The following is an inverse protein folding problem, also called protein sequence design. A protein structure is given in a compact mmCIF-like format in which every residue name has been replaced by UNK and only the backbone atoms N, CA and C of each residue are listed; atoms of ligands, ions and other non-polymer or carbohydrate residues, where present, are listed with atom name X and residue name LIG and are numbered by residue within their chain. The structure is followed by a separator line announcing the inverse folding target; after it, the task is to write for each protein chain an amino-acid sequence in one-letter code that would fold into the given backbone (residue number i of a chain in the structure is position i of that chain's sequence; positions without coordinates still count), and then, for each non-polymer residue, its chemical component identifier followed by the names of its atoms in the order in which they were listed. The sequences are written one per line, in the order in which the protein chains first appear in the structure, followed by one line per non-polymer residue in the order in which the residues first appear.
data_IF_068727221759
#
_entry.id   IF_068727221759
#
_cell.length_a   1.000
_cell.length_b   1.000
_cell.length_c   1.000
_cell.angle_alpha   90.00
_cell.angle_beta   90.00
_cell.angle_gamma   90.00
#
_symmetry.space_group_name_H-M   'P 1'
#
loop_
_entity.id
_entity.type
_entity.pdbx_description
1 polymer ?
#
# COMPACT_ATOMS: atom_id res chain seq x y z
N UNK A 1 12.64 -5.83 12.30
CA UNK A 1 11.81 -4.71 12.81
C UNK A 1 10.73 -4.85 11.66
N UNK A 2 9.81 -5.51 12.23
CA UNK A 2 8.38 -6.24 11.65
C UNK A 2 7.80 -5.13 11.77
N UNK A 3 7.54 -4.30 10.91
CA UNK A 3 6.56 -3.24 10.49
C UNK A 3 5.20 -3.91 10.12
N UNK A 4 4.15 -4.36 11.31
CA UNK A 4 2.69 -5.19 10.63
C UNK A 4 1.80 -4.22 10.00
N UNK A 5 1.98 -2.83 10.51
CA UNK A 5 0.77 -1.68 10.19
C UNK A 5 1.39 -0.19 9.71
N UNK A 6 0.46 0.04 8.73
CA UNK A 6 0.71 1.51 8.25
C UNK A 6 -0.02 2.58 8.66
N UNK A 7 0.16 3.94 8.82
CA UNK A 7 -1.10 4.93 8.95
C UNK A 7 -1.17 5.88 7.84
N UNK A 8 -2.12 6.11 7.58
CA UNK A 8 -2.98 7.21 6.53
C UNK A 8 -2.99 8.69 7.34
N UNK A 9 -2.18 9.50 6.67
CA UNK A 9 -2.08 10.99 7.04
C UNK A 9 -3.19 11.97 6.31
N UNK A 10 -2.07 12.20 5.17
CA UNK A 10 -3.17 13.11 4.70
C UNK A 10 -3.85 12.55 3.08
N UNK A 11 -3.61 11.34 2.78
CA UNK A 11 -4.71 10.73 1.78
C UNK A 11 -6.13 10.78 2.47
N UNK A 12 -6.24 10.61 3.88
CA UNK A 12 -7.77 10.54 4.85
C UNK A 12 -8.28 11.67 4.74
N UNK A 13 -7.50 13.11 4.85
CA UNK A 13 -7.77 14.67 4.94
C UNK A 13 -8.38 14.82 3.86
N UNK A 14 -7.77 14.39 2.36
CA UNK A 14 -8.11 14.51 1.02
C UNK A 14 -9.38 13.71 0.92
N UNK A 15 -9.84 12.37 1.21
CA UNK A 15 -11.24 12.24 1.03
C UNK A 15 -12.18 13.10 2.07
N UNK A 16 -11.48 13.05 3.07
CA UNK A 16 -12.55 14.06 3.71
C UNK A 16 -12.94 15.28 3.21
N UNK A 17 -12.19 16.15 2.57
CA UNK A 17 -12.22 17.00 2.23
C UNK A 17 -13.07 17.61 0.65
N UNK A 18 -12.99 15.96 -0.11
CA UNK A 18 -13.60 15.45 -1.38
C UNK A 18 -14.88 15.23 -1.47
N UNK A 19 -15.36 14.24 -0.36
CA UNK A 19 -16.92 13.79 0.01
C UNK A 19 -16.90 13.38 1.40
N UNK A 20 -16.11 14.08 2.42
CA UNK A 20 -16.66 13.74 3.76
C UNK A 20 -15.94 11.94 4.03
N UNK A 21 -16.90 11.40 4.71
CA UNK A 21 -16.62 10.34 5.46
C UNK A 21 -16.48 9.14 4.11
N UNK A 22 -17.65 9.33 3.22
CA UNK A 22 -17.54 8.47 1.76
C UNK A 22 -16.59 9.10 1.11
N UNK A 23 -15.41 10.34 1.59
CA UNK A 23 -14.39 9.94 0.16
C UNK A 23 -13.29 9.33 1.11
N UNK A 24 -13.29 9.51 2.88
CA UNK A 24 -12.50 8.77 3.36
C UNK A 24 -12.40 7.12 3.10
N UNK A 25 -14.15 6.64 3.43
CA UNK A 25 -14.45 5.65 3.22
C UNK A 25 -13.25 4.98 1.66
N UNK A 26 -13.57 5.50 0.56
CA UNK A 26 -13.03 5.25 -0.92
C UNK A 26 -11.67 5.01 -0.90
N UNK A 27 -11.00 6.23 -0.33
CA UNK A 27 -9.29 6.04 -0.12
C UNK A 27 -8.99 5.09 0.18
N UNK A 28 -9.64 4.26 1.48
CA UNK A 28 -9.26 2.94 2.15
C UNK A 28 -9.66 1.80 1.30
N UNK A 29 -10.79 2.10 0.62
CA UNK A 29 -11.04 0.70 -0.42
C UNK A 29 -9.69 0.86 -1.36
N UNK A 30 -9.86 1.89 -1.97
CA UNK A 30 -8.97 2.46 -3.09
C UNK A 30 -7.52 1.40 -2.63
N UNK A 31 -6.85 1.51 -1.42
CA UNK A 31 -5.28 1.36 -1.38
C UNK A 31 -6.04 0.13 -0.37
N UNK A 32 -7.10 -0.67 -0.01
CA UNK A 32 -6.89 -2.01 0.00
C UNK A 32 -7.04 -3.17 -0.91
N UNK A 33 -7.73 -2.18 -1.86
CA UNK A 33 -7.53 -2.94 -3.55
C UNK A 33 -6.03 -2.90 -3.74
N UNK A 34 -5.31 -1.83 -3.99
CA UNK A 34 -4.02 -2.11 -4.97
C UNK A 34 -3.23 -2.77 -3.93
N UNK A 35 -3.17 -2.99 -2.60
CA UNK A 35 -2.68 -3.23 -2.01
C UNK A 35 -2.83 -5.25 -1.91
N UNK A 36 -4.09 -5.76 -2.09
CA UNK A 36 -4.21 -7.15 -2.67
C UNK A 36 -4.05 -7.20 -4.07
N UNK A 37 -4.51 -6.76 -5.08
CA UNK A 37 -3.64 -6.51 -6.38
C UNK A 37 -1.94 -6.60 -6.22
N UNK A 38 -1.06 -5.90 -5.74
CA UNK A 38 0.55 -6.03 -4.80
C UNK A 38 0.40 -7.42 -4.80
N UNK A 39 -0.33 -7.92 -3.60
CA UNK A 39 0.02 -9.49 -3.20
C UNK A 39 -0.03 -10.27 -4.30
N UNK A 40 -0.85 -9.85 -4.98
CA UNK A 40 -1.43 -11.27 -6.45
C UNK A 40 -0.11 -11.21 -6.89
N UNK A 41 0.10 -9.79 -7.07
CA UNK A 41 1.12 -9.86 -9.03
C UNK A 41 2.22 -10.33 -7.93
N UNK A 42 3.12 -10.00 -7.07
CA UNK A 42 4.05 -10.57 -6.37
C UNK A 42 4.08 -12.28 -5.67
N UNK A 43 2.74 -12.95 -5.71
CA UNK A 43 2.43 -14.08 -5.47
C UNK A 43 2.71 -14.21 -4.14
N UNK A 44 2.19 -13.37 -3.18
CA UNK A 44 2.14 -13.58 -1.76
C UNK A 44 0.66 -13.80 -1.08
N UNK A 45 0.18 -15.02 -0.74
CA UNK A 45 -1.62 -15.40 -0.69
C UNK A 45 -1.60 -14.22 0.78
N UNK A 46 -0.65 -13.79 2.14
CA UNK A 46 -0.68 -13.02 2.70
C UNK A 46 0.60 -12.13 3.14
N UNK A 47 0.02 -11.13 4.24
CA UNK A 47 1.22 -9.94 4.38
C UNK A 47 2.02 -10.56 5.12
N UNK A 48 2.24 -11.97 5.41
CA UNK A 48 3.04 -12.77 6.20
C UNK A 48 4.23 -13.03 5.12
N UNK A 49 3.84 -13.29 3.70
CA UNK A 49 4.70 -13.73 2.69
C UNK A 49 5.68 -12.76 2.80
N UNK A 50 5.28 -11.59 2.60
CA UNK A 50 6.20 -10.63 2.10
C UNK A 50 7.38 -10.49 2.59
N UNK A 51 8.68 -10.86 1.84
CA UNK A 51 9.66 -10.80 2.73
C UNK A 51 10.81 -9.39 1.76
N UNK A 52 12.15 -9.92 2.64
CA UNK A 52 13.06 -8.32 1.73
C UNK A 52 13.53 -9.12 0.91
N UNK A 53 13.06 -10.23 0.15
CA UNK A 53 13.99 -10.57 -1.15
C UNK A 53 13.00 -9.91 -2.33
N UNK A 54 11.68 -9.19 -2.50
CA UNK A 54 10.99 -8.41 -2.92
C UNK A 54 11.24 -7.00 -3.50
N UNK A 55 12.28 -7.05 -2.73
CA UNK A 55 12.80 -5.21 -2.95
C UNK A 55 14.08 -5.00 -3.44
N UNK A 56 14.06 -4.01 -3.96
CA UNK A 56 15.71 -4.03 -4.42
C UNK A 56 15.66 -2.68 -4.00
N UNK A 57 17.29 -2.33 -4.46
CA UNK A 57 17.48 -0.87 -3.76
C UNK A 57 17.66 0.01 -4.93
N UNK A 58 16.99 1.31 -5.36
CA UNK A 58 16.75 2.33 -6.01
C UNK A 58 17.91 1.96 -7.23
N UNK A 59 18.98 2.34 -6.58
CA UNK A 59 20.29 2.56 -6.90
C UNK A 59 20.95 1.37 -8.52
N UNK A 60 19.72 0.32 -8.31
CA UNK A 60 20.37 -0.82 -9.24
C UNK A 60 19.59 -0.86 -9.98
N UNK A 61 17.96 -0.49 -9.53
CA UNK A 61 16.99 -0.28 -10.65
C UNK A 61 16.98 1.09 -11.73
N UNK A 62 18.18 2.37 -11.19
CA UNK A 62 18.66 3.04 -12.28
C UNK A 62 20.00 3.15 -13.29
N UNK A 63 20.25 1.41 -13.04
CA UNK A 63 21.55 1.36 -13.92
C UNK A 63 20.96 0.54 -15.17
N UNK A 64 19.96 0.40 -15.15
CA UNK A 64 19.08 -0.58 -16.11
C UNK A 64 18.13 0.45 -17.07
#
# INVERSE_FOLDING_TARGET
MLVAMVFLGRPALWGLAHSGEEGVKKILTILKTELDYALVITGCASTKDIGNTMVVHEAYCSQL
#
